data_IF_617118565832
#
_entry.id   IF_617118565832
#
_cell.length_a   1.000
_cell.length_b   1.000
_cell.length_c   1.000
_cell.angle_alpha   90.00
_cell.angle_beta   90.00
_cell.angle_gamma   90.00
#
_symmetry.space_group_name_H-M   'P 1'
#
loop_
_entity.id
_entity.type
_entity.pdbx_description
1 polymer ?
#
# COMPACT_ATOMS: atom_id res chain seq x y z
N UNK A 1 -19.65 -24.77 0.74
CA UNK A 1 -18.14 -24.49 0.43
C UNK A 1 -17.92 -22.78 0.47
N UNK A 2 -16.99 -22.28 1.21
CA UNK A 2 -16.61 -20.67 0.68
C UNK A 2 -16.38 -20.52 -0.96
N UNK A 3 -17.29 -19.15 -1.04
CA UNK A 3 -16.82 -19.31 -2.37
C UNK A 3 -15.18 -18.79 -2.40
N UNK A 4 -14.67 -18.76 -3.91
CA UNK A 4 -13.36 -18.74 -4.27
C UNK A 4 -12.82 -17.68 -4.06
N UNK A 5 -13.49 -16.03 -3.81
CA UNK A 5 -13.08 -15.18 -3.31
C UNK A 5 -12.88 -15.25 -1.62
N UNK A 6 -13.80 -15.61 -0.52
CA UNK A 6 -13.83 -16.01 0.64
C UNK A 6 -12.37 -16.46 0.78
N UNK A 7 -12.04 -17.94 0.34
CA UNK A 7 -11.09 -18.57 0.65
C UNK A 7 -9.70 -17.87 0.24
N UNK A 8 -9.74 -16.64 -0.90
CA UNK A 8 -8.39 -15.96 -1.01
C UNK A 8 -8.53 -14.80 0.05
N UNK A 9 -9.40 -14.28 0.34
CA UNK A 9 -9.64 -12.99 1.47
C UNK A 9 -8.61 -13.60 2.56
N UNK A 10 -8.85 -14.94 3.33
CA UNK A 10 -8.89 -15.79 4.37
C UNK A 10 -7.13 -15.93 4.41
N UNK A 11 -6.52 -16.52 2.73
CA UNK A 11 -5.23 -17.15 2.82
C UNK A 11 -4.11 -15.34 2.75
N UNK A 12 -5.07 -14.31 2.24
CA UNK A 12 -4.08 -13.22 2.31
C UNK A 12 -4.27 -12.49 3.89
N UNK A 13 -5.13 -12.74 4.56
CA UNK A 13 -5.66 -12.25 5.97
C UNK A 13 -6.28 -10.63 5.64
N UNK A 14 -7.39 -10.22 5.36
CA UNK A 14 -7.75 -9.44 5.08
C UNK A 14 -9.02 -9.18 6.18
N UNK A 15 -8.98 -10.27 6.83
CA UNK A 15 -9.72 -9.55 8.14
C UNK A 15 -9.33 -9.26 9.05
N UNK A 16 -7.81 -9.84 9.14
CA UNK A 16 -6.71 -9.79 10.35
C UNK A 16 -5.48 -9.03 9.99
N UNK A 17 -5.79 -8.47 9.41
CA UNK A 17 -4.56 -7.14 9.35
C UNK A 17 -4.28 -6.05 10.41
N UNK A 18 -3.11 -5.79 10.88
CA UNK A 18 -3.17 -4.49 11.80
C UNK A 18 -3.51 -3.51 10.93
N UNK A 19 -2.58 -2.94 9.83
CA UNK A 19 -2.38 -1.47 8.94
C UNK A 19 -2.43 -2.10 7.63
N UNK A 20 -3.00 -0.94 6.95
CA UNK A 20 -2.60 -0.47 5.82
C UNK A 20 -2.23 1.02 5.17
N UNK A 21 -1.09 1.17 4.27
CA UNK A 21 -0.26 1.60 3.85
C UNK A 21 -1.27 2.26 2.19
N UNK A 22 -1.93 3.49 2.58
CA UNK A 22 -2.01 3.74 0.99
C UNK A 22 -1.25 5.04 0.63
N UNK A 23 -0.27 4.58 -0.75
CA UNK A 23 0.73 5.90 -1.01
C UNK A 23 0.35 6.57 -2.20
N UNK A 24 0.30 7.72 -2.51
CA UNK A 24 0.21 8.31 -3.34
C UNK A 24 1.28 8.71 -4.07
N UNK A 25 2.26 7.81 -5.02
CA UNK A 25 3.23 8.18 -5.59
C UNK A 25 3.21 8.21 -6.62
N UNK A 26 2.06 7.61 -7.62
CA UNK A 26 1.76 7.37 -8.91
C UNK A 26 0.64 8.10 -9.31
N UNK A 27 0.42 9.05 -8.90
CA UNK A 27 -1.41 9.86 -9.73
C UNK A 27 -1.09 9.87 -10.94
N UNK A 28 -1.95 9.79 -11.60
CA UNK A 28 -2.96 9.78 -12.89
C UNK A 28 -2.30 11.53 -13.60
N UNK A 29 -2.46 12.00 -12.25
CA UNK A 29 -2.22 13.85 -12.10
C UNK A 29 -1.50 14.14 -11.18
N UNK A 30 -0.25 13.88 -11.64
CA UNK A 30 0.96 14.30 -10.58
C UNK A 30 1.23 15.47 -10.21
N UNK A 31 0.73 15.96 -9.17
CA UNK A 31 0.59 17.47 -8.59
C UNK A 31 1.91 17.77 -7.49
N UNK A 32 2.03 16.55 -6.54
CA UNK A 32 2.35 16.36 -5.22
C UNK A 32 4.22 16.01 -5.49
N UNK A 33 4.69 14.85 -6.14
CA UNK A 33 6.21 14.45 -6.54
C UNK A 33 6.54 14.23 -7.93
N UNK A 34 7.53 14.19 -8.20
CA UNK A 34 8.10 13.52 -9.57
C UNK A 34 7.12 12.11 -10.19
N UNK A 35 7.49 11.42 -11.20
CA UNK A 35 7.09 10.20 -11.44
C UNK A 35 8.29 8.94 -10.97
N UNK A 36 9.24 9.94 -10.70
CA UNK A 36 10.64 9.05 -10.24
C UNK A 36 10.40 8.67 -8.89
N UNK A 37 10.48 10.19 -8.11
CA UNK A 37 10.65 10.24 -6.48
C UNK A 37 9.52 8.67 -6.30
N UNK A 38 8.41 9.06 -6.65
CA UNK A 38 7.40 8.39 -6.69
C UNK A 38 7.46 6.92 -6.27
N UNK A 39 7.72 6.67 -7.79
CA UNK A 39 8.33 5.09 -8.19
C UNK A 39 9.42 4.50 -7.16
N UNK A 40 10.09 5.41 -7.01
CA UNK A 40 11.38 5.05 -5.33
C UNK A 40 10.82 4.64 -4.42
N UNK A 41 9.72 6.02 -3.72
CA UNK A 41 9.10 5.97 -2.56
C UNK A 41 8.20 4.36 -2.11
N UNK A 42 7.76 3.85 -3.44
CA UNK A 42 6.79 2.46 -3.73
C UNK A 42 7.89 1.70 -4.04
N UNK A 43 8.89 1.08 -4.26
CA UNK A 43 10.00 0.61 -4.56
C UNK A 43 10.76 0.30 -3.01
N UNK A 44 10.61 1.60 -2.37
CA UNK A 44 11.27 1.30 -1.20
C UNK A 44 10.03 0.23 -0.12
N UNK A 45 9.09 1.41 -0.02
CA UNK A 45 8.02 0.74 1.07
C UNK A 45 7.86 -1.10 0.72
N UNK A 46 7.75 -1.36 -0.87
CA UNK A 46 8.02 -2.88 -0.75
C UNK A 46 9.21 -3.19 -0.31
N UNK A 47 10.45 -3.32 -0.09
CA UNK A 47 11.89 -3.58 -0.14
C UNK A 47 11.44 -3.69 2.04
N UNK A 48 11.44 -2.54 2.29
CA UNK A 48 11.01 -2.25 3.71
C UNK A 48 9.82 -3.33 4.36
N UNK A 49 8.98 -3.34 4.12
CA UNK A 49 7.81 -4.80 4.37
C UNK A 49 8.03 -6.17 4.32
N UNK A 50 8.82 -6.15 3.16
CA UNK A 50 9.48 -7.88 2.94
C UNK A 50 10.93 -7.38 4.26
N UNK A 51 11.58 -6.86 4.31
CA UNK A 51 12.66 -7.01 5.22
C UNK A 51 12.08 -6.73 7.02
N UNK A 52 11.15 -6.39 6.82
CA UNK A 52 10.52 -6.17 8.04
C UNK A 52 9.44 -7.62 8.69
N UNK A 53 9.43 -8.30 7.45
CA UNK A 53 8.53 -9.53 7.53
C UNK A 53 6.99 -9.51 7.90
N UNK A 54 6.88 -8.17 7.26
CA UNK A 54 5.13 -7.50 7.82
C UNK A 54 4.62 -7.72 6.74
N UNK A 55 4.73 -8.29 5.70
CA UNK A 55 4.21 -8.81 4.35
C UNK A 55 4.53 -10.06 3.70
N UNK A 56 3.40 -10.80 3.63
CA UNK A 56 3.81 -12.33 2.96
C UNK A 56 2.21 -12.91 3.03
N UNK A 57 2.06 -14.41 3.06
CA UNK A 57 0.85 -15.09 3.72
C UNK A 57 0.81 -14.78 5.16
N UNK A 58 -0.67 -14.30 5.43
CA UNK A 58 -0.61 -13.63 6.90
C UNK A 58 -0.43 -12.15 6.90
N UNK A 59 -0.27 -11.26 5.61
CA UNK A 59 0.26 -10.30 5.78
C UNK A 59 -0.34 -9.33 7.43
N UNK A 60 0.37 -8.70 8.14
CA UNK A 60 0.09 -8.13 9.37
C UNK A 60 -0.41 -6.32 8.35
N UNK A 61 0.35 -6.11 7.72
CA UNK A 61 0.54 -4.81 6.78
C UNK A 61 0.42 -4.68 5.80
N UNK A 62 -0.94 -3.97 4.89
CA UNK A 62 -1.41 -3.77 3.27
C UNK A 62 -0.95 -2.95 2.71
N UNK A 63 -0.42 -3.13 1.58
CA UNK A 63 -0.45 -1.76 0.65
C UNK A 63 -0.83 -1.58 -0.43
N UNK A 64 -1.36 -0.57 -0.29
CA UNK A 64 -2.08 -0.09 -1.79
C UNK A 64 -1.51 1.13 -2.26
N UNK A 65 -1.38 1.10 -3.92
CA UNK A 65 -1.36 2.07 -4.54
C UNK A 65 -2.01 3.50 -4.77
N UNK A 66 -2.11 4.25 -4.16
CA UNK A 66 -3.36 5.38 -4.32
C UNK A 66 -3.15 6.08 -5.37
N UNK A 67 -4.23 6.49 -6.10
CA UNK A 67 -4.15 8.08 -6.70
C UNK A 67 -3.77 9.22 -6.32
N UNK A 68 -4.33 10.15 -6.43
CA UNK A 68 -4.61 11.13 -5.35
C UNK A 68 -5.54 11.33 -3.78
N UNK A 69 -4.38 11.51 -3.51
CA UNK A 69 -5.19 11.97 -1.98
C UNK A 69 -5.51 13.25 -1.31
N UNK A 70 -5.17 14.09 -2.61
CA UNK A 70 -5.56 15.85 -1.99
C UNK A 70 -4.59 16.49 -1.44
N UNK A 71 -3.85 15.98 -1.28
CA UNK A 71 -2.86 16.33 -0.68
C UNK A 71 -1.25 16.99 -1.09
N UNK A 72 -1.16 18.13 -2.01
CA UNK A 72 -0.41 18.00 -3.12
C UNK A 72 0.65 19.20 -2.40
N UNK A 73 1.00 18.53 -1.24
CA UNK A 73 2.13 19.37 -0.75
C UNK A 73 3.30 18.71 0.14
N UNK A 74 4.51 18.37 -0.68
CA UNK A 74 5.28 17.79 0.19
C UNK A 74 5.16 16.40 0.01
N UNK A 75 4.44 16.33 -1.14
CA UNK A 75 4.87 14.64 -1.70
C UNK A 75 6.00 13.49 -1.90
N UNK A 76 5.78 12.07 -1.82
CA UNK A 76 4.82 11.61 -1.83
C UNK A 76 4.01 11.42 -0.21
N UNK A 77 2.61 11.30 -0.64
CA UNK A 77 1.69 11.09 0.53
C UNK A 77 1.36 9.53 0.78
N UNK A 78 1.22 9.40 2.07
CA UNK A 78 1.01 8.13 2.38
C UNK A 78 -0.08 8.26 3.59
N UNK A 79 -1.29 7.57 3.68
CA UNK A 79 -2.29 7.46 4.38
C UNK A 79 -2.29 5.92 5.45
N UNK A 80 -2.44 5.91 6.93
CA UNK A 80 -2.53 4.96 7.13
C UNK A 80 -4.07 4.29 7.74
N UNK A 81 -4.60 2.97 7.40
CA UNK A 81 -6.46 2.58 7.77
C UNK A 81 -6.15 1.12 8.01
N UNK A 82 -6.14 0.78 9.05
CA UNK A 82 -6.52 1.34 10.34
C UNK A 82 -5.03 1.67 10.70
#
# INVERSE_FOLDING_TARGET
MPDALTATAKALNLDGYERHIFLCATPTEAKCCAHEEGMASWQFLKKRLNELNLCGPQALVHRSKADCLRICVQGPIAVIYP
#
